data_IF_875318387687
#
_entry.id   IF_875318387687
#
_cell.length_a   1.000
_cell.length_b   1.000
_cell.length_c   1.000
_cell.angle_alpha   90.00
_cell.angle_beta   90.00
_cell.angle_gamma   90.00
#
_symmetry.space_group_name_H-M   'P 1'
#
loop_
_entity.id
_entity.type
_entity.pdbx_description
1 polymer ?
#
# COMPACT_ATOMS: atom_id res chain seq x y z
N UNK A 1 -43.54 -16.53 14.65
CA UNK A 1 -42.38 -15.71 13.71
C UNK A 1 -41.49 -16.62 13.63
N UNK A 2 -41.00 -16.41 12.21
CA UNK A 2 -39.84 -17.98 11.82
C UNK A 2 -38.46 -15.89 11.65
N UNK A 3 -37.96 -15.91 12.09
CA UNK A 3 -36.18 -15.50 12.34
C UNK A 3 -35.32 -16.03 11.92
N UNK A 4 -34.31 -15.30 10.74
CA UNK A 4 -33.24 -16.18 9.86
C UNK A 4 -32.39 -15.37 10.77
N UNK A 5 -31.71 -16.01 11.14
CA UNK A 5 -30.00 -15.90 12.12
C UNK A 5 -28.84 -15.93 10.78
N UNK A 6 -28.06 -14.82 10.21
CA UNK A 6 -26.96 -15.44 9.15
C UNK A 6 -25.83 -15.03 10.89
N UNK A 7 -25.40 -16.32 10.66
CA UNK A 7 -24.10 -16.52 11.91
C UNK A 7 -22.97 -16.38 10.77
N UNK A 8 -22.08 -15.05 10.21
CA UNK A 8 -21.00 -14.81 9.22
C UNK A 8 -19.73 -16.50 10.02
N UNK A 9 -20.02 -17.24 9.32
CA UNK A 9 -19.06 -18.86 9.41
C UNK A 9 -17.37 -17.86 9.28
N UNK A 10 -17.09 -16.93 8.67
CA UNK A 10 -15.52 -16.48 8.72
C UNK A 10 -16.15 -14.89 8.91
N UNK A 11 -15.53 -14.08 10.14
CA UNK A 11 -15.51 -12.67 9.86
C UNK A 11 -13.90 -12.75 9.74
N UNK A 12 -13.64 -11.70 9.53
CA UNK A 12 -12.14 -11.19 8.59
C UNK A 12 -11.98 -10.00 10.24
N UNK A 13 -11.28 -10.84 10.82
CA UNK A 13 -10.55 -9.82 11.38
C UNK A 13 -9.12 -9.93 11.48
N UNK A 14 -8.22 -10.06 10.33
CA UNK A 14 -7.20 -9.76 9.62
C UNK A 14 -7.26 -8.30 8.92
N UNK A 15 -6.87 -7.26 8.39
CA UNK A 15 -6.40 -6.15 7.91
C UNK A 15 -6.26 -6.74 6.00
N UNK A 16 -6.52 -6.12 5.49
CA UNK A 16 -6.41 -6.72 4.12
C UNK A 16 -4.90 -5.64 3.85
N UNK A 17 -4.34 -4.89 4.20
CA UNK A 17 -3.10 -4.04 4.16
C UNK A 17 -2.27 -3.78 5.24
N UNK A 18 -0.79 -4.20 5.05
CA UNK A 18 0.23 -4.35 6.35
C UNK A 18 1.20 -3.44 5.91
N UNK A 19 1.59 -2.19 6.18
CA UNK A 19 2.83 -1.71 5.97
C UNK A 19 3.82 -2.14 6.55
N UNK A 20 5.15 -2.19 6.80
CA UNK A 20 6.09 -2.61 7.32
C UNK A 20 7.28 -2.16 6.65
N UNK A 21 8.80 -2.00 7.85
CA UNK A 21 10.12 -1.83 7.49
C UNK A 21 11.08 -2.70 7.09
N UNK A 22 11.66 -3.26 5.87
CA UNK A 22 11.90 -4.36 5.25
C UNK A 22 13.27 -5.03 6.86
N UNK A 23 12.79 -6.03 7.12
CA UNK A 23 13.51 -6.64 8.23
C UNK A 23 12.78 -6.52 9.77
N UNK A 24 11.20 -6.43 9.42
CA UNK A 24 10.27 -6.56 10.42
C UNK A 24 9.95 -7.28 10.59
N UNK A 25 9.41 -7.96 11.34
CA UNK A 25 8.26 -8.92 12.29
C UNK A 25 7.28 -8.69 12.14
N UNK A 26 6.62 -9.27 11.43
CA UNK A 26 5.30 -9.02 11.17
C UNK A 26 4.06 -10.15 11.27
N UNK A 27 3.47 -9.87 12.49
CA UNK A 27 2.31 -10.86 13.59
C UNK A 27 1.49 -10.90 13.01
N UNK A 28 0.67 -11.94 12.58
CA UNK A 28 -0.66 -12.07 11.91
C UNK A 28 -1.58 -13.07 12.57
N UNK A 29 -2.49 -12.63 13.24
CA UNK A 29 -3.30 -13.62 13.76
C UNK A 29 -3.98 -14.63 13.02
N UNK A 30 -3.60 -15.86 13.46
CA UNK A 30 -3.31 -17.50 12.41
C UNK A 30 -4.04 -18.79 13.20
N UNK A 31 -5.03 -19.01 13.45
CA UNK A 31 -5.33 -20.37 14.48
C UNK A 31 -5.18 -21.81 13.17
N UNK A 32 -4.35 -22.21 12.03
CA UNK A 32 -4.76 -22.70 11.16
C UNK A 32 -3.32 -23.80 11.24
N UNK A 33 -2.58 -24.28 10.44
CA UNK A 33 -1.31 -25.20 10.61
C UNK A 33 -0.73 -24.32 8.79
N UNK A 34 0.94 -24.33 9.12
CA UNK A 34 2.09 -24.08 8.68
C UNK A 34 1.81 -24.82 7.33
N UNK A 35 0.85 -24.94 6.75
CA UNK A 35 1.33 -25.54 5.26
C UNK A 35 0.59 -24.73 3.32
N UNK A 36 1.83 -25.41 3.08
CA UNK A 36 1.49 -24.86 1.44
C UNK A 36 0.05 -25.32 0.86
N UNK A 37 -0.80 -26.17 1.57
CA UNK A 37 -2.46 -26.57 1.07
C UNK A 37 -2.94 -25.20 2.27
N UNK A 38 -2.97 -24.68 2.83
CA UNK A 38 -3.39 -23.60 3.87
C UNK A 38 -3.13 -22.35 3.59
N UNK A 39 -1.71 -22.25 3.03
CA UNK A 39 -1.43 -20.63 3.02
C UNK A 39 -0.27 -20.71 1.57
N UNK A 40 -0.24 -19.27 1.41
CA UNK A 40 0.71 -18.93 0.16
C UNK A 40 1.57 -17.83 0.39
N UNK A 41 2.73 -17.14 0.43
CA UNK A 41 2.77 -16.18 0.04
C UNK A 41 4.00 -16.14 -1.16
N UNK A 42 3.63 -14.61 -1.85
CA UNK A 42 4.07 -14.63 -3.23
C UNK A 42 4.78 -13.26 -3.09
N UNK A 43 5.81 -12.95 -3.42
CA UNK A 43 6.15 -11.45 -3.56
C UNK A 43 5.68 -10.96 -5.50
N UNK A 44 4.95 -9.87 -5.37
CA UNK A 44 4.40 -9.79 -6.77
C UNK A 44 4.97 -7.94 -7.20
N UNK A 45 4.48 -7.84 -8.81
CA UNK A 45 4.74 -6.72 -9.24
C UNK A 45 3.91 -6.50 -10.18
N UNK A 46 4.13 -5.09 -11.14
CA UNK A 46 2.93 -5.03 -12.31
C UNK A 46 3.29 -6.43 -12.98
N UNK A 47 3.92 -6.80 -13.41
CA UNK A 47 4.16 -7.90 -13.89
C UNK A 47 3.48 -9.36 -13.51
N UNK A 48 3.31 -9.05 -12.53
CA UNK A 48 2.77 -10.60 -11.71
C UNK A 48 3.04 -11.21 -10.87
N UNK A 49 3.44 -12.64 -10.01
CA UNK A 49 4.23 -12.83 -8.71
C UNK A 49 5.68 -13.08 -9.70
N UNK A 50 6.45 -12.98 -8.96
CA UNK A 50 8.11 -12.66 -8.82
C UNK A 50 8.81 -13.65 -8.29
N UNK A 51 8.14 -14.24 -6.91
CA UNK A 51 8.47 -15.13 -6.43
C UNK A 51 7.35 -15.84 -5.30
N UNK A 52 8.56 -17.17 -4.68
CA UNK A 52 7.16 -17.93 -3.28
C UNK A 52 8.21 -17.03 -2.41
N UNK A 53 7.94 -16.57 -1.69
CA UNK A 53 8.31 -16.04 -0.35
C UNK A 53 7.96 -16.94 1.41
N UNK A 54 7.15 -18.09 0.82
CA UNK A 54 6.85 -19.09 1.63
C UNK A 54 7.85 -19.30 3.06
N UNK A 55 9.13 -19.36 2.53
CA UNK A 55 9.99 -19.76 3.67
C UNK A 55 10.32 -18.99 4.32
N UNK A 56 9.86 -17.56 4.50
CA UNK A 56 9.69 -16.39 5.47
C UNK A 56 8.83 -16.67 6.91
N UNK A 57 8.11 -17.41 6.61
CA UNK A 57 6.81 -17.91 7.17
C UNK A 57 6.76 -18.89 8.05
N UNK A 58 6.41 -18.39 9.36
CA UNK A 58 6.57 -19.76 10.84
C UNK A 58 5.34 -19.38 11.68
N UNK A 59 5.15 -20.19 12.49
CA UNK A 59 4.07 -20.33 13.47
C UNK A 59 4.57 -20.67 15.02
N UNK A 60 4.21 -19.34 15.58
CA UNK A 60 4.35 -18.87 16.92
C UNK A 60 3.44 -18.56 17.79
N UNK A 61 2.80 -19.32 18.66
CA UNK A 61 2.22 -18.83 19.78
C UNK A 61 0.99 -18.15 19.13
N UNK A 62 0.20 -19.30 18.20
CA UNK A 62 -1.03 -18.38 17.18
C UNK A 62 -0.92 -17.74 16.65
N UNK A 63 0.40 -16.86 16.38
CA UNK A 63 0.44 -15.95 15.35
C UNK A 63 1.52 -16.45 13.95
N UNK A 64 0.79 -16.23 12.72
CA UNK A 64 1.58 -16.79 11.35
C UNK A 64 2.71 -15.48 11.54
N UNK A 65 4.04 -15.56 11.59
CA UNK A 65 5.09 -14.41 11.51
C UNK A 65 5.88 -14.31 10.17
N UNK A 66 5.86 -13.60 9.61
CA UNK A 66 6.42 -13.30 8.37
C UNK A 66 7.96 -12.54 9.03
N UNK A 67 8.77 -13.31 8.85
CA UNK A 67 10.33 -12.55 9.00
C UNK A 67 11.02 -12.49 8.02
N UNK A 68 11.85 -11.46 8.19
CA UNK A 68 13.15 -10.93 6.75
C UNK A 68 12.56 -10.41 5.79
N UNK A 69 11.68 -10.11 5.50
CA UNK A 69 11.11 -9.79 4.22
C UNK A 69 11.84 -8.78 3.31
N UNK A 70 12.45 -9.26 2.47
CA UNK A 70 12.99 -7.69 1.43
C UNK A 70 11.91 -6.44 1.10
N UNK A 71 12.69 -5.47 0.70
CA UNK A 71 11.75 -4.71 0.25
C UNK A 71 10.59 -4.67 -1.02
N UNK A 72 9.50 -4.72 -1.20
CA UNK A 72 8.71 -4.77 -2.47
C UNK A 72 7.00 -5.63 -1.87
N UNK A 73 6.57 -5.60 -2.68
CA UNK A 73 4.63 -5.90 -2.77
C UNK A 73 4.66 -7.69 -2.34
N UNK A 74 3.86 -7.94 -1.14
CA UNK A 74 3.75 -9.48 -1.11
C UNK A 74 2.16 -9.76 -1.07
N UNK A 75 1.93 -10.98 -1.28
CA UNK A 75 0.64 -11.39 -1.02
C UNK A 75 0.49 -12.71 -0.55
N UNK A 76 -0.51 -12.68 1.29
CA UNK A 76 -0.24 -13.82 1.63
C UNK A 76 -1.83 -13.99 1.49
N UNK A 77 -1.72 -15.23 1.17
CA UNK A 77 -3.30 -15.80 1.11
C UNK A 77 -3.32 -17.09 2.12
N UNK A 78 -4.30 -16.70 2.65
CA UNK A 78 -5.08 -18.16 3.68
C UNK A 78 -6.47 -18.49 2.96
N UNK A 79 -5.83 -19.67 2.38
CA UNK A 79 -6.56 -20.44 1.32
C UNK A 79 -7.88 -21.21 1.66
N UNK A 80 -8.14 -21.25 2.96
CA UNK A 80 -9.10 -21.97 3.73
C UNK A 80 -10.49 -21.00 3.81
N UNK A 81 -9.82 -20.01 4.30
CA UNK A 81 -10.86 -18.55 4.90
C UNK A 81 -11.00 -17.57 3.19
N UNK A 82 -10.44 -18.30 2.20
CA UNK A 82 -10.47 -17.16 1.33
C UNK A 82 -9.96 -15.61 1.13
N UNK A 83 -9.06 -15.47 2.46
CA UNK A 83 -8.42 -14.12 3.02
C UNK A 83 -6.81 -13.82 1.61
N UNK A 84 -7.14 -12.61 1.47
CA UNK A 84 -5.85 -11.77 0.89
C UNK A 84 -5.64 -11.26 1.73
N UNK A 85 -4.26 -10.93 2.40
CA UNK A 85 -3.12 -10.11 2.80
C UNK A 85 -2.16 -9.33 2.11
N UNK A 86 -2.47 -8.08 1.74
CA UNK A 86 -1.17 -7.33 0.54
C UNK A 86 0.11 -6.71 2.01
N UNK A 87 0.84 -7.22 1.74
CA UNK A 87 1.98 -7.02 2.81
C UNK A 87 3.10 -5.83 1.68
N UNK A 88 2.83 -4.83 2.21
CA UNK A 88 4.13 -3.36 1.46
C UNK A 88 5.42 -3.16 2.42
N UNK A 89 6.46 -3.95 1.50
CA UNK A 89 7.67 -3.81 2.52
C UNK A 89 8.30 -2.63 2.15
N UNK A 90 8.67 -1.52 2.85
CA UNK A 90 9.39 -0.84 2.50
C UNK A 90 11.66 -0.72 3.31
N UNK A 91 12.44 -0.09 2.41
CA UNK A 91 13.65 0.09 3.65
C UNK A 91 13.75 1.75 3.11
N UNK A 92 14.11 2.45 4.07
CA UNK A 92 13.76 3.65 4.05
C UNK A 92 14.00 4.32 5.67
N UNK A 93 14.11 5.83 5.63
CA UNK A 93 13.78 6.68 7.14
C UNK A 93 12.60 6.55 7.51
N UNK A 94 12.52 5.94 8.70
CA UNK A 94 11.29 6.29 9.40
C UNK A 94 10.95 7.19 10.03
N UNK A 95 10.07 8.32 9.82
CA UNK A 95 9.97 9.33 10.82
C UNK A 95 8.75 9.46 10.88
N UNK A 96 7.88 10.22 11.59
CA UNK A 96 6.76 10.75 11.99
C UNK A 96 5.54 9.65 11.42
N UNK A 97 5.71 7.78 12.16
CA UNK A 97 4.94 7.37 11.55
C UNK A 97 5.42 7.02 10.05
N UNK A 98 6.14 7.43 9.29
CA UNK A 98 5.71 6.68 7.77
C UNK A 98 7.61 6.24 7.60
N UNK A 99 7.63 5.19 6.63
CA UNK A 99 8.98 5.43 5.81
C UNK A 99 9.16 5.35 4.92
N UNK A 100 10.31 6.26 4.24
CA UNK A 100 10.26 7.31 2.91
C UNK A 100 11.27 6.63 2.29
N UNK A 101 11.47 6.17 1.03
CA UNK A 101 12.60 6.19 0.24
C UNK A 101 12.22 7.17 -1.01
N UNK A 102 13.00 6.84 -1.92
CA UNK A 102 13.20 7.45 -3.16
C UNK A 102 11.90 6.83 -4.29
N UNK A 103 11.27 5.91 -4.00
CA UNK A 103 10.21 5.02 -4.96
C UNK A 103 8.85 5.31 -4.16
N UNK A 104 9.11 5.21 -2.17
CA UNK A 104 7.60 5.00 -2.31
C UNK A 104 7.65 5.78 -1.07
N UNK A 105 6.22 6.37 -0.24
CA UNK A 105 6.04 6.87 1.38
C UNK A 105 4.62 5.36 1.35
N UNK A 106 5.40 5.04 2.73
CA UNK A 106 4.18 3.94 3.54
C UNK A 106 4.43 4.38 5.17
N UNK A 107 2.45 5.00 5.06
CA UNK A 107 2.40 5.23 6.54
C UNK A 107 2.49 3.82 7.41
N UNK A 108 3.32 3.85 8.79
CA UNK A 108 3.91 2.67 9.36
C UNK A 108 2.43 2.79 10.71
N UNK A 109 1.62 1.77 10.85
CA UNK A 109 1.00 1.65 12.70
C UNK A 109 1.34 0.88 13.48
N UNK A 110 1.40 0.99 14.22
CA UNK A 110 2.30 0.18 15.29
C UNK A 110 0.89 -1.12 15.47
N UNK A 111 1.55 -2.04 15.22
CA UNK A 111 0.60 -3.87 15.31
C UNK A 111 1.17 -4.34 16.26
N UNK A 112 0.30 -4.72 17.48
CA UNK A 112 0.11 -5.50 18.56
C UNK A 112 -1.37 -5.85 18.43
N UNK A 113 -1.13 -7.13 17.38
CA UNK A 113 -2.89 -7.82 17.55
C UNK A 113 -3.27 -8.68 18.41
N UNK A 114 -4.22 -8.26 19.14
CA UNK A 114 -4.47 -9.15 19.75
C UNK A 114 -5.33 -10.19 19.40
N UNK A 115 -5.08 -11.36 19.92
CA UNK A 115 -5.54 -12.93 19.04
C UNK A 115 -6.08 -13.87 20.69
N UNK A 116 -6.99 -14.51 20.40
CA UNK A 116 -7.97 -15.36 21.07
C UNK A 116 -6.94 -16.73 20.73
N UNK A 117 -6.04 -17.23 21.83
CA UNK A 117 -5.24 -18.72 21.36
C UNK A 117 -5.87 -19.63 21.75
N UNK A 118 -6.59 -19.60 22.94
CA UNK A 118 -7.33 -21.36 23.62
C UNK A 118 -8.73 -20.57 23.88
N UNK A 119 -9.75 -20.93 23.26
CA UNK A 119 -11.24 -21.33 24.05
C UNK A 119 -11.67 -22.76 23.98
N UNK A 120 -12.13 -22.94 25.64
CA UNK A 120 -12.59 -24.14 25.76
C UNK A 120 -13.54 -23.97 27.14
N UNK A 121 -14.53 -24.62 26.79
CA UNK A 121 -15.64 -24.67 28.00
C UNK A 121 -15.79 -26.14 28.06
N UNK A 122 -15.31 -25.94 30.09
CA UNK A 122 -15.30 -27.40 30.93
C UNK A 122 -16.68 -27.38 31.83
N UNK A 123 -17.49 -27.86 31.21
CA UNK A 123 -18.78 -27.93 31.99
C UNK A 123 -19.66 -26.74 32.47
N UNK A 124 -18.83 -25.71 33.31
CA UNK A 124 -18.98 -24.79 34.44
C UNK A 124 -17.91 -23.71 34.14
N UNK A 125 -16.50 -24.27 33.91
CA UNK A 125 -15.85 -22.79 33.02
C UNK A 125 -15.68 -23.12 31.89
N UNK A 126 -15.24 -21.33 31.51
CA UNK A 126 -14.99 -21.00 30.46
C UNK A 126 -13.58 -20.66 30.55
N UNK A 127 -12.28 -21.27 29.51
CA UNK A 127 -11.25 -21.00 29.69
C UNK A 127 -10.85 -20.10 28.20
N UNK A 128 -10.34 -18.38 28.10
CA UNK A 128 -10.01 -18.00 27.16
C UNK A 128 -8.68 -17.48 27.35
N UNK A 129 -8.00 -17.97 26.66
CA UNK A 129 -6.48 -17.39 26.15
C UNK A 129 -6.03 -16.25 25.35
N UNK A 130 -5.82 -14.95 25.61
CA UNK A 130 -5.59 -14.25 24.98
C UNK A 130 -4.30 -13.70 24.78
N UNK A 131 -3.51 -13.72 23.80
CA UNK A 131 -2.11 -13.57 23.63
C UNK A 131 -2.25 -11.65 23.06
N UNK A 132 -0.93 -10.85 22.82
CA UNK A 132 -0.82 -9.50 22.82
C UNK A 132 -2.33 -8.34 23.08
N UNK A 133 -2.18 -8.36 24.75
CA UNK A 133 -3.41 -7.96 25.20
C UNK A 133 -2.28 -6.64 25.71
N UNK A 134 -3.05 -5.02 25.52
CA UNK A 134 -2.40 -4.28 25.83
C UNK A 134 -3.72 -3.42 26.74
N UNK A 135 -3.48 -2.09 27.24
CA UNK A 135 -4.17 -1.46 28.07
C UNK A 135 -5.63 -1.11 27.12
N UNK A 136 -5.57 -0.79 26.31
CA UNK A 136 -6.74 -1.20 25.60
C UNK A 136 -7.49 -2.34 24.93
N UNK A 137 -6.80 -3.33 25.37
CA UNK A 137 -7.88 -4.96 25.46
C UNK A 137 -9.12 -4.52 25.83
N UNK A 138 -10.08 -5.52 25.00
CA UNK A 138 -11.15 -5.64 25.76
C UNK A 138 -11.97 -6.61 25.19
N UNK A 139 -12.04 -7.52 26.16
CA UNK A 139 -12.67 -8.99 25.83
C UNK A 139 -13.87 -8.72 26.31
N UNK A 140 -14.96 -9.49 25.21
CA UNK A 140 -16.38 -9.56 25.38
C UNK A 140 -16.93 -10.72 25.63
N UNK A 141 -17.30 -11.33 26.32
CA UNK A 141 -18.22 -12.69 26.79
C UNK A 141 -19.87 -12.39 27.00
N UNK A 142 -20.30 -12.78 25.91
CA UNK A 142 -21.43 -12.85 26.05
C UNK A 142 -21.98 -14.74 26.14
N UNK A 143 -22.97 -14.83 27.21
CA UNK A 143 -23.54 -15.93 27.33
C UNK A 143 -24.93 -15.94 27.35
N UNK A 144 -25.62 -16.83 25.97
CA UNK A 144 -27.29 -16.57 26.08
C UNK A 144 -27.44 -18.10 26.13
N UNK A 145 -28.66 -18.13 26.17
CA UNK A 145 -29.49 -19.26 26.15
C UNK A 145 -30.36 -19.57 24.33
N UNK A 146 -30.36 -18.83 24.46
CA UNK A 146 -31.25 -17.73 23.45
C UNK A 146 -30.60 -17.04 22.15
N UNK A 147 -30.53 -16.75 20.95
CA UNK A 147 -30.15 -16.29 20.19
C UNK A 147 -30.56 -14.58 20.31
N UNK A 148 -30.38 -13.99 20.64
CA UNK A 148 -30.67 -12.17 20.76
C UNK A 148 -31.01 -11.59 19.86
N UNK A 149 -31.87 -11.10 20.14
CA UNK A 149 -32.29 -10.01 19.41
C UNK A 149 -31.47 -8.94 18.10
N UNK A 150 -30.21 -8.79 18.88
CA UNK A 150 -29.31 -8.14 18.30
C UNK A 150 -28.02 -8.44 17.94
N UNK A 151 -27.28 -8.34 16.38
CA UNK A 151 -26.26 -8.94 16.66
C UNK A 151 -25.06 -7.78 16.58
N UNK A 152 -24.32 -7.89 17.94
CA UNK A 152 -23.11 -7.18 18.46
C UNK A 152 -22.45 -6.93 17.37
N UNK A 153 -21.86 -8.07 16.60
CA UNK A 153 -20.80 -8.05 15.85
C UNK A 153 -21.22 -7.15 14.80
N UNK A 154 -22.49 -6.65 14.16
CA UNK A 154 -22.57 -6.15 13.15
C UNK A 154 -22.76 -4.61 14.29
N UNK A 155 -22.91 -4.40 14.92
CA UNK A 155 -22.65 -3.08 15.68
C UNK A 155 -20.86 -2.88 16.18
N UNK A 156 -20.32 -3.74 16.11
CA UNK A 156 -18.71 -3.51 16.77
C UNK A 156 -18.03 -3.36 15.05
N UNK A 157 -18.79 -4.32 14.23
CA UNK A 157 -17.82 -4.45 12.73
C UNK A 157 -18.09 -2.78 11.61
N UNK A 158 -19.30 -2.01 12.66
CA UNK A 158 -19.09 -0.58 11.74
C UNK A 158 -18.38 0.58 12.28
N UNK A 159 -16.79 0.00 12.79
CA UNK A 159 -15.87 1.30 13.38
C UNK A 159 -15.55 1.03 11.52
N UNK A 160 -14.83 2.75 11.84
CA UNK A 160 -14.56 3.08 10.05
C UNK A 160 -12.96 2.49 9.86
N UNK A 161 -12.95 1.72 8.87
CA UNK A 161 -11.61 1.44 8.62
C UNK A 161 -10.75 2.16 8.01
N UNK A 162 -10.08 3.31 8.58
CA UNK A 162 -9.25 4.56 7.81
C UNK A 162 -8.07 3.70 7.11
N UNK A 163 -8.46 3.91 5.20
CA UNK A 163 -7.15 2.89 4.95
C UNK A 163 -5.58 3.29 4.89
N UNK A 164 -4.64 2.90 5.06
CA UNK A 164 -3.33 3.09 4.89
C UNK A 164 -2.49 4.00 3.96
N UNK A 165 -2.36 5.17 4.58
CA UNK A 165 -1.45 5.58 3.10
C UNK A 165 -0.46 5.23 2.56
N UNK A 166 -0.59 5.35 1.54
CA UNK A 166 0.65 4.99 0.74
C UNK A 166 0.82 6.05 -0.55
N UNK A 167 2.03 6.65 -0.74
CA UNK A 167 2.32 7.45 -1.63
C UNK A 167 3.67 6.69 -2.33
N UNK A 168 3.45 6.83 -4.04
CA UNK A 168 4.47 6.29 -4.65
C UNK A 168 4.97 7.66 -5.13
N UNK A 169 6.52 8.20 -4.81
CA UNK A 169 7.10 9.17 -5.14
C UNK A 169 7.70 9.06 -7.04
N UNK A 170 6.50 9.02 -7.93
CA UNK A 170 7.37 9.33 -9.31
C UNK A 170 8.39 10.04 -9.37
N UNK A 171 9.89 9.76 -9.24
CA UNK A 171 10.77 10.72 -9.71
C UNK A 171 10.12 10.89 -10.88
N UNK A 172 9.74 11.63 -10.95
CA UNK A 172 9.73 12.66 -12.48
C UNK A 172 11.44 12.94 -13.15
N UNK A 173 11.77 12.10 -13.87
CA UNK A 173 12.91 12.70 -14.41
C UNK A 173 13.21 14.10 -14.54
N UNK A 174 13.60 15.08 -13.88
CA UNK A 174 13.89 16.68 -14.11
C UNK A 174 15.28 16.52 -14.71
N UNK A 175 15.15 16.46 -15.86
CA UNK A 175 16.25 16.34 -16.94
C UNK A 175 16.46 18.15 -17.20
N UNK A 176 16.91 18.70 -16.41
CA UNK A 176 17.64 20.33 -16.55
C UNK A 176 18.90 20.02 -17.36
N UNK A 177 19.29 20.33 -18.54
CA UNK A 177 19.53 20.62 -19.79
C UNK A 177 19.89 22.20 -20.28
N UNK A 178 21.23 22.41 -19.39
CA UNK A 178 21.71 24.15 -19.30
C UNK A 178 22.27 24.13 -20.94
N UNK A 179 21.25 25.14 -21.46
CA UNK A 179 21.82 25.75 -23.08
C UNK A 179 20.86 24.87 -23.73
N UNK A 180 19.95 24.34 -23.90
CA UNK A 180 19.29 23.48 -25.06
C UNK A 180 18.62 24.32 -25.73
N UNK A 181 18.42 24.68 -26.66
CA UNK A 181 17.30 25.45 -27.58
C UNK A 181 16.01 24.75 -27.29
N UNK A 182 14.97 25.64 -26.94
CA UNK A 182 13.47 25.34 -26.65
C UNK A 182 12.70 25.45 -27.76
N UNK A 183 13.19 26.19 -28.64
CA UNK A 183 12.35 26.93 -30.03
C UNK A 183 12.04 27.81 -29.55
N UNK A 184 11.67 29.10 -30.74
CA UNK A 184 11.52 29.94 -30.74
C UNK A 184 10.12 30.44 -30.21
N UNK A 185 9.26 29.85 -30.33
CA UNK A 185 7.69 29.80 -30.28
C UNK A 185 8.00 29.67 -28.31
N UNK A 186 8.26 29.13 -27.89
CA UNK A 186 8.27 28.61 -26.38
C UNK A 186 9.21 29.72 -25.38
N UNK A 187 10.18 29.81 -26.04
CA UNK A 187 11.08 31.31 -26.08
C UNK A 187 10.20 32.57 -26.22
N UNK A 188 9.57 32.91 -27.00
CA UNK A 188 8.14 34.26 -27.04
C UNK A 188 7.06 33.94 -26.02
N UNK A 189 6.52 32.91 -25.28
CA UNK A 189 5.70 32.89 -24.77
C UNK A 189 6.33 32.86 -23.57
N UNK A 190 7.59 32.51 -23.31
CA UNK A 190 8.28 33.01 -22.09
C UNK A 190 8.83 34.41 -21.55
N UNK A 191 9.27 34.96 -23.06
CA UNK A 191 9.57 36.40 -22.80
C UNK A 191 8.62 37.39 -22.68
N UNK A 192 7.34 37.02 -23.42
CA UNK A 192 6.02 37.86 -23.23
C UNK A 192 5.26 37.62 -22.22
N UNK A 193 5.49 36.48 -21.29
CA UNK A 193 4.81 36.51 -19.68
C UNK A 193 5.57 36.97 -18.98
N UNK A 194 6.94 37.65 -19.19
CA UNK A 194 7.92 37.89 -18.27
C UNK A 194 8.39 39.66 -18.85
N UNK A 195 7.36 40.10 -20.19
CA UNK A 195 7.88 41.02 -20.58
C UNK A 195 7.10 42.22 -19.57
N UNK A 196 7.49 43.28 -19.42
CA UNK A 196 7.44 44.43 -18.87
C UNK A 196 6.25 45.10 -19.95
N UNK A 197 4.42 44.85 -19.50
CA UNK A 197 3.12 45.43 -20.08
C UNK A 197 3.93 47.22 -19.86
N UNK A 198 4.57 47.86 -21.63
CA UNK A 198 4.88 48.81 -21.84
C UNK A 198 4.25 49.23 -23.14
N UNK A 199 3.26 50.31 -23.29
CA UNK A 199 3.16 50.77 -24.47
C UNK A 199 4.06 50.67 -25.57
N UNK A 200 4.24 50.15 -26.93
CA UNK A 200 4.45 50.07 -27.87
C UNK A 200 5.85 48.90 -27.52
N UNK A 201 5.76 47.92 -27.07
CA UNK A 201 6.63 46.65 -26.65
C UNK A 201 6.44 45.75 -27.51
N UNK A 202 7.18 45.88 -28.67
CA UNK A 202 7.21 44.97 -29.67
C UNK A 202 7.97 43.66 -29.59
N UNK A 203 7.40 42.58 -28.74
CA UNK A 203 8.42 41.33 -28.89
C UNK A 203 8.54 40.91 -30.43
N UNK A 204 9.65 40.17 -30.11
CA UNK A 204 10.22 39.45 -32.30
C UNK A 204 9.15 38.48 -32.29
N UNK A 205 8.33 38.40 -32.89
CA UNK A 205 7.61 36.85 -33.27
C UNK A 205 7.99 35.95 -33.61
N UNK A 206 8.05 35.02 -33.07
CA UNK A 206 9.27 33.67 -33.78
C UNK A 206 8.11 33.62 -35.46
N UNK A 207 8.78 32.92 -36.30
CA UNK A 207 8.71 32.61 -37.70
C UNK A 207 7.81 31.92 -37.64
N UNK A 208 7.65 30.57 -37.04
CA UNK A 208 5.78 29.89 -36.80
C UNK A 208 4.97 30.12 -36.43
N UNK A 209 4.88 31.17 -35.95
CA UNK A 209 3.60 32.26 -35.47
C UNK A 209 2.95 33.31 -36.95
N UNK A 210 4.14 33.58 -37.71
CA UNK A 210 4.06 34.42 -38.68
C UNK A 210 3.98 33.52 -39.92
N UNK A 211 4.53 32.12 -39.99
CA UNK A 211 4.03 30.69 -41.26
C UNK A 211 4.06 29.71 -40.68
N UNK A 212 3.00 28.79 -40.35
CA UNK A 212 2.95 27.88 -39.98
C UNK A 212 3.68 26.44 -40.64
N UNK A 213 4.21 26.45 -41.81
CA UNK A 213 5.24 25.76 -42.32
C UNK A 213 6.63 26.02 -42.01
N UNK A 214 6.98 26.91 -41.09
CA UNK A 214 8.34 27.44 -40.96
C UNK A 214 8.87 26.05 -40.01
N UNK A 215 10.20 25.62 -40.35
CA UNK A 215 10.53 23.84 -40.06
C UNK A 215 11.54 25.25 -38.28
N UNK A 216 11.02 24.06 -37.32
CA UNK A 216 11.11 24.31 -36.03
C UNK A 216 12.54 23.51 -36.02
N UNK A 217 13.83 24.84 -35.41
CA UNK A 217 14.82 24.81 -34.99
C UNK A 217 14.61 24.71 -33.36
N UNK A 218 14.74 22.95 -33.03
CA UNK A 218 14.73 22.96 -31.75
C UNK A 218 16.32 21.95 -31.41
N UNK A 219 16.74 22.24 -30.18
CA UNK A 219 17.36 21.10 -29.12
C UNK A 219 17.26 19.45 -29.60
N UNK A 220 15.83 18.73 -29.78
CA UNK A 220 15.59 17.48 -30.06
C UNK A 220 15.73 16.85 -30.91
N UNK A 221 15.86 17.72 -32.32
CA UNK A 221 16.52 17.07 -33.71
C UNK A 221 17.47 16.34 -33.57
N UNK A 222 18.44 17.45 -32.91
CA UNK A 222 19.86 17.15 -33.28
C UNK A 222 20.41 16.29 -32.83
N UNK A 223 19.44 15.49 -31.16
CA UNK A 223 20.04 14.61 -30.60
C UNK A 223 19.54 13.08 -31.65
N UNK A 224 18.12 13.56 -32.48
CA UNK A 224 17.41 11.99 -32.92
C UNK A 224 18.72 11.90 -34.69
N UNK A 225 19.37 12.86 -34.91
CA UNK A 225 20.08 12.80 -35.88
C UNK A 225 21.65 12.13 -35.57
N UNK A 226 21.93 12.76 -34.68
CA UNK A 226 23.64 11.90 -34.22
C UNK A 226 22.85 10.84 -33.18
N UNK A 227 21.74 10.09 -32.95
CA UNK A 227 21.49 8.57 -32.84
C UNK A 227 21.00 7.76 -34.02
N UNK A 228 21.20 7.98 -34.95
CA UNK A 228 20.52 6.98 -35.96
C UNK A 228 21.89 6.87 -36.97
N UNK A 229 23.09 7.04 -36.58
CA UNK A 229 24.74 6.41 -37.46
C UNK A 229 25.50 6.07 -36.75
N UNK A 230 24.87 4.66 -36.16
CA UNK A 230 25.83 3.94 -35.35
C UNK A 230 25.30 2.43 -35.99
#
# INVERSE_FOLDING_TARGET
HQRLWQLPKHRRTNPGLIHAVAGEKIQIPYSGTLTRKDLALHAFSSAGITSDAFRTLSLKNGFLVADNLEPGDYRLLLKKSNHSITLRIARGTVSNGHVFNDARTLELRERNPSHLTKLSLDGKSLEINVANTGETTRLHVIATRFLPDFDLFSFLGHAPRTGLFSGTSANLPNLYVSGRKIGDEFRYILERRYAQKLPGNMLERPEILLNPWAVRDTGTEGEVLAAGDD
#
